data_IF_817530475074
#
_entry.id   IF_817530475074
#
_cell.length_a   1.000
_cell.length_b   1.000
_cell.length_c   1.000
_cell.angle_alpha   90.00
_cell.angle_beta   90.00
_cell.angle_gamma   90.00
#
_symmetry.space_group_name_H-M   'P 1'
#
loop_
_entity.id
_entity.type
_entity.pdbx_description
1 polymer ?
#
# COMPACT_ATOMS: atom_id res chain seq x y z
N UNK A 1 67.27 48.56 -14.14
CA UNK A 1 65.50 49.05 -13.07
C UNK A 1 64.67 48.10 -13.15
N UNK A 2 64.21 47.38 -11.91
CA UNK A 2 63.36 46.35 -11.86
C UNK A 2 62.00 46.60 -11.25
N UNK A 3 61.43 46.50 -11.92
CA UNK A 3 59.81 46.68 -11.94
C UNK A 3 59.28 46.06 -10.69
N UNK A 4 58.76 47.18 -9.85
CA UNK A 4 57.83 46.89 -8.15
C UNK A 4 56.23 46.67 -8.61
N UNK A 5 55.89 45.72 -9.28
CA UNK A 5 54.65 45.29 -9.53
C UNK A 5 54.03 44.11 -9.14
N UNK A 6 54.17 43.44 -8.03
CA UNK A 6 53.82 41.73 -7.96
C UNK A 6 52.59 41.73 -6.80
N UNK A 7 52.77 43.19 -5.81
CA UNK A 7 51.55 43.23 -4.58
C UNK A 7 50.19 43.47 -5.27
N UNK A 8 49.99 44.59 -5.80
CA UNK A 8 48.77 45.07 -5.72
C UNK A 8 47.56 43.95 -6.98
N UNK A 9 48.43 42.67 -7.71
CA UNK A 9 47.75 41.94 -8.48
C UNK A 9 47.04 41.03 -7.81
N UNK A 10 48.18 40.90 -6.88
CA UNK A 10 47.07 39.23 -6.19
C UNK A 10 45.98 40.16 -5.20
N UNK A 11 45.84 41.03 -5.02
CA UNK A 11 44.89 41.56 -3.52
C UNK A 11 43.55 41.66 -4.60
N UNK A 12 43.64 42.05 -6.07
CA UNK A 12 42.74 42.34 -7.15
C UNK A 12 42.13 41.36 -7.39
N UNK A 13 43.10 39.86 -7.54
CA UNK A 13 42.08 37.78 -7.91
C UNK A 13 41.71 37.99 -6.57
N UNK A 14 41.88 37.99 -5.15
CA UNK A 14 41.53 37.58 -4.07
C UNK A 14 39.82 38.20 -4.19
N UNK A 15 39.92 39.56 -4.31
CA UNK A 15 38.56 40.23 -4.25
C UNK A 15 37.84 39.83 -5.40
N UNK A 16 37.95 39.96 -6.39
CA UNK A 16 37.31 39.24 -7.54
C UNK A 16 36.88 37.75 -7.48
N UNK A 17 37.60 36.64 -6.85
CA UNK A 17 37.46 35.63 -6.27
C UNK A 17 36.35 35.75 -5.22
N UNK A 18 36.50 36.42 -4.08
CA UNK A 18 35.23 36.33 -3.22
C UNK A 18 33.84 37.22 -3.38
N UNK A 19 33.80 38.05 -4.43
CA UNK A 19 32.89 38.45 -4.78
C UNK A 19 32.12 37.70 -5.97
N UNK A 20 32.93 37.01 -6.86
CA UNK A 20 32.10 34.87 -7.49
C UNK A 20 31.43 34.55 -6.57
N UNK A 21 32.39 34.10 -5.23
CA UNK A 21 31.76 33.11 -4.67
C UNK A 21 30.67 34.11 -3.86
N UNK A 22 30.44 35.02 -3.45
CA UNK A 22 29.04 35.38 -3.08
C UNK A 22 27.98 35.47 -3.89
N UNK A 23 28.50 35.48 -5.31
CA UNK A 23 27.45 35.90 -6.50
C UNK A 23 26.88 34.47 -6.85
N UNK A 24 27.91 33.82 -6.61
CA UNK A 24 27.66 32.45 -7.21
C UNK A 24 26.64 31.52 -5.77
N UNK A 25 26.88 31.50 -4.88
CA UNK A 25 26.16 31.28 -3.53
C UNK A 25 24.62 31.90 -3.74
N UNK A 26 24.28 33.14 -4.07
CA UNK A 26 23.38 33.67 -4.26
C UNK A 26 22.36 33.19 -5.66
N UNK A 27 23.28 32.98 -6.34
CA UNK A 27 22.41 32.29 -7.74
C UNK A 27 21.91 30.79 -7.37
N UNK A 28 23.02 29.97 -6.36
CA UNK A 28 22.40 28.69 -6.62
C UNK A 28 21.53 28.54 -5.20
N UNK A 29 21.15 29.54 -4.39
CA UNK A 29 19.72 29.73 -3.47
C UNK A 29 18.34 30.42 -4.10
N UNK A 30 18.77 31.17 -5.72
CA UNK A 30 17.79 31.85 -6.01
C UNK A 30 17.09 30.61 -7.38
N UNK A 31 17.81 29.55 -7.90
CA UNK A 31 17.28 28.39 -8.58
C UNK A 31 17.16 27.22 -8.03
N UNK A 32 17.18 27.08 -6.41
CA UNK A 32 17.05 25.97 -5.76
C UNK A 32 15.39 26.17 -5.50
N UNK A 33 15.08 27.50 -5.37
CA UNK A 33 13.22 27.55 -5.14
C UNK A 33 13.13 28.08 -6.55
N UNK A 34 13.59 28.32 -7.37
CA UNK A 34 12.92 28.44 -8.60
C UNK A 34 12.49 26.92 -9.75
N UNK A 35 13.37 25.89 -9.17
CA UNK A 35 13.10 24.81 -9.34
C UNK A 35 12.00 24.20 -9.31
N UNK A 36 11.72 24.48 -7.92
CA UNK A 36 10.03 23.75 -7.63
C UNK A 36 8.92 24.55 -8.12
N UNK A 37 9.10 25.23 -8.14
CA UNK A 37 7.95 26.26 -9.15
C UNK A 37 7.72 25.70 -10.64
N UNK A 38 8.88 25.19 -11.26
CA UNK A 38 8.53 24.46 -12.66
C UNK A 38 8.37 23.28 -12.58
N UNK A 39 8.53 22.67 -11.58
CA UNK A 39 8.16 20.97 -11.55
C UNK A 39 7.10 21.35 -11.41
N UNK A 40 6.18 22.26 -10.91
CA UNK A 40 4.74 22.07 -10.71
C UNK A 40 3.88 22.32 -11.57
N UNK A 41 4.16 22.34 -12.52
CA UNK A 41 3.45 22.86 -14.18
C UNK A 41 3.04 21.67 -15.17
N UNK A 42 2.84 20.16 -14.50
CA UNK A 42 2.48 19.18 -15.17
C UNK A 42 1.02 19.24 -14.34
N UNK A 43 0.09 18.92 -15.22
CA UNK A 43 -1.83 18.77 -14.43
C UNK A 43 -1.57 17.21 -14.57
N UNK A 44 -0.51 16.08 -14.25
CA UNK A 44 -0.28 14.99 -13.86
C UNK A 44 -1.07 15.41 -12.64
N UNK A 45 -2.75 14.35 -11.88
CA UNK A 45 -2.91 14.49 -10.74
C UNK A 45 -2.05 14.17 -9.87
N UNK A 46 -2.07 14.88 -8.68
CA UNK A 46 -1.38 15.01 -7.24
C UNK A 46 -1.76 13.19 -7.20
N UNK A 47 -0.75 12.81 -6.75
CA UNK A 47 -0.32 11.22 -6.22
C UNK A 47 -0.95 11.71 -5.01
N UNK A 48 -2.41 11.76 -4.25
CA UNK A 48 -2.76 11.80 -3.45
C UNK A 48 -2.06 10.51 -2.58
N UNK A 49 -1.32 11.56 -1.39
CA UNK A 49 -0.63 10.61 -0.80
C UNK A 49 -2.45 9.89 -0.19
N UNK A 50 -2.09 8.78 0.07
CA UNK A 50 -3.16 7.98 0.45
C UNK A 50 -3.45 8.51 2.09
N UNK A 51 -4.65 9.37 2.35
CA UNK A 51 -4.74 9.79 3.77
C UNK A 51 -5.09 8.73 4.72
N UNK A 52 -4.20 8.05 5.01
CA UNK A 52 -4.47 7.07 6.19
C UNK A 52 -4.81 7.82 7.18
N UNK A 53 -6.23 7.47 7.96
CA UNK A 53 -6.95 8.10 9.06
C UNK A 53 -7.57 6.76 9.34
N UNK A 54 -7.44 7.23 10.79
CA UNK A 54 -7.95 6.16 12.55
C UNK A 54 -8.73 6.70 12.59
N UNK A 55 -10.19 6.49 12.59
CA UNK A 55 -11.13 6.62 13.21
C UNK A 55 -11.58 6.13 14.33
N UNK A 56 -10.80 5.67 15.20
CA UNK A 56 -10.92 5.60 16.46
C UNK A 56 -11.38 3.77 16.41
N UNK A 57 -11.86 3.24 15.55
CA UNK A 57 -11.87 1.26 15.40
C UNK A 57 -11.13 1.22 14.24
N UNK A 58 -11.25 1.75 13.18
CA UNK A 58 -10.22 1.27 11.69
C UNK A 58 -9.35 1.74 11.25
N UNK A 59 -8.52 1.63 10.65
CA UNK A 59 -7.92 2.28 9.20
C UNK A 59 -8.52 2.51 8.15
N UNK A 60 -8.91 3.35 7.90
CA UNK A 60 -9.75 4.09 7.09
C UNK A 60 -8.07 4.81 5.68
N UNK A 61 -8.58 3.48 4.70
CA UNK A 61 -7.96 3.71 2.83
C UNK A 61 -8.91 4.02 2.01
N UNK A 62 -8.34 5.31 1.30
CA UNK A 62 -9.46 6.00 -0.09
C UNK A 62 -8.48 5.48 -0.67
N UNK A 63 -9.33 4.93 -1.98
CA UNK A 63 -8.83 4.28 -3.17
C UNK A 63 -9.79 4.22 -4.02
N UNK A 64 -9.90 5.24 -5.35
CA UNK A 64 -10.88 5.49 -6.36
C UNK A 64 -11.97 6.00 -5.48
N UNK A 65 -12.41 7.09 -4.59
CA UNK A 65 -13.26 7.43 -4.20
C UNK A 65 -14.20 6.43 -3.46
N UNK A 66 -13.80 5.17 -3.10
CA UNK A 66 -13.77 4.17 -2.32
C UNK A 66 -13.82 4.02 -0.89
N UNK A 67 -13.87 3.86 0.07
CA UNK A 67 -12.93 3.64 1.78
C UNK A 67 -13.09 2.34 1.85
N UNK A 68 -12.07 1.94 2.27
CA UNK A 68 -11.61 0.99 2.76
C UNK A 68 -11.18 0.64 4.15
N UNK A 69 -11.82 -0.51 5.34
CA UNK A 69 -11.42 -0.27 6.58
C UNK A 69 -11.13 -1.47 6.98
N UNK A 70 -9.63 -1.32 7.93
CA UNK A 70 -8.73 -2.48 8.19
C UNK A 70 -8.71 -2.46 9.69
N UNK A 71 -8.40 -3.54 10.41
CA UNK A 71 -8.35 -3.46 11.83
C UNK A 71 -6.66 -2.88 12.02
N UNK A 72 -6.07 -3.42 11.39
CA UNK A 72 -4.18 -3.41 11.07
C UNK A 72 -4.12 -2.58 10.09
N UNK A 73 -3.11 -1.25 10.38
CA UNK A 73 -2.34 -0.45 9.47
C UNK A 73 -1.67 -1.22 8.67
N UNK A 74 -1.75 -0.60 7.34
CA UNK A 74 -0.32 -1.15 6.14
C UNK A 74 1.04 -1.49 6.52
N UNK A 75 1.64 -0.28 7.30
CA UNK A 75 3.05 -1.21 7.92
C UNK A 75 3.14 -1.99 8.66
N UNK A 76 2.18 -2.85 9.11
CA UNK A 76 1.93 -3.64 10.18
C UNK A 76 2.17 -5.77 8.84
N UNK A 77 1.94 -4.96 7.92
CA UNK A 77 2.09 -6.22 6.92
C UNK A 77 3.20 -6.78 6.39
N UNK A 78 3.47 -8.03 7.20
CA UNK A 78 4.60 -8.53 5.81
C UNK A 78 4.38 -9.52 4.56
N UNK A 79 4.93 -8.26 3.50
CA UNK A 79 4.07 -8.81 2.01
C UNK A 79 5.20 -10.56 1.92
N UNK A 80 6.50 -10.67 2.83
CA UNK A 80 6.82 -11.82 2.50
C UNK A 80 6.14 -12.88 3.13
N UNK A 81 4.49 -12.60 3.68
CA UNK A 81 4.07 -13.95 4.36
C UNK A 81 3.10 -13.88 3.19
N UNK A 82 3.00 -13.41 2.03
CA UNK A 82 1.71 -13.41 1.02
C UNK A 82 1.77 -14.42 -0.56
N UNK A 83 1.70 -15.09 -0.96
CA UNK A 83 1.79 -15.97 -2.45
C UNK A 83 0.22 -16.31 -2.57
N UNK A 84 -0.25 -15.30 -2.95
CA UNK A 84 -1.28 -15.11 -4.23
C UNK A 84 -1.22 -14.58 -5.44
N UNK A 85 -1.99 -15.33 -6.17
CA UNK A 85 -1.79 -14.66 -8.06
C UNK A 85 -3.40 -13.82 -8.21
N UNK A 86 -4.56 -14.25 -7.51
CA UNK A 86 -5.78 -13.91 -6.86
C UNK A 86 -5.83 -12.08 -6.98
N UNK A 87 -6.36 -11.26 -8.02
CA UNK A 87 -7.01 -10.28 -7.85
C UNK A 87 -8.37 -9.56 -7.42
N UNK A 88 -8.72 -8.37 -7.17
CA UNK A 88 -10.01 -8.12 -7.26
C UNK A 88 -10.88 -8.54 -7.96
N UNK A 89 -10.52 -8.32 -9.80
CA UNK A 89 -11.26 -8.90 -10.71
C UNK A 89 -11.37 -10.33 -10.67
N UNK A 90 -10.78 -11.28 -9.82
CA UNK A 90 -11.29 -12.63 -9.82
C UNK A 90 -12.62 -13.14 -8.84
N UNK A 91 -12.65 -12.04 -8.04
CA UNK A 91 -14.11 -12.20 -7.26
C UNK A 91 -15.03 -11.21 -7.95
N UNK A 92 -15.13 -10.39 -9.08
CA UNK A 92 -15.72 -9.44 -9.49
C UNK A 92 -17.12 -10.15 -9.88
N UNK A 93 -18.25 -10.15 -9.52
CA UNK A 93 -19.62 -10.74 -9.97
C UNK A 93 -19.85 -12.47 -10.04
N UNK A 94 -18.80 -12.88 -8.88
CA UNK A 94 -18.68 -14.15 -9.15
C UNK A 94 -19.43 -14.83 -7.91
N UNK A 95 -19.73 -16.12 -7.48
CA UNK A 95 -19.86 -16.21 -6.16
C UNK A 95 -18.54 -16.19 -5.29
N UNK A 96 -18.60 -16.34 -4.02
CA UNK A 96 -17.74 -16.09 -3.18
C UNK A 96 -18.19 -16.74 -1.66
N UNK A 97 -17.15 -18.23 -1.98
CA UNK A 97 -17.68 -19.20 -0.61
C UNK A 97 -16.30 -19.11 0.49
N UNK A 98 -17.09 -18.73 1.91
CA UNK A 98 -16.18 -18.56 2.80
C UNK A 98 -15.92 -20.17 4.14
N UNK A 99 -15.10 -20.40 4.04
CA UNK A 99 -15.02 -21.05 5.75
C UNK A 99 -14.44 -20.92 6.07
N UNK A 100 -15.32 -19.86 6.95
CA UNK A 100 -14.19 -18.75 7.87
C UNK A 100 -15.45 -19.04 9.43
N UNK A 101 -14.73 -19.70 10.38
CA UNK A 101 -15.76 -19.82 11.39
C UNK A 101 -15.67 -18.53 12.58
N UNK A 102 -14.69 -17.52 12.78
CA UNK A 102 -14.13 -16.65 13.42
C UNK A 102 -15.10 -15.02 12.54
N UNK A 103 -15.75 -14.90 13.64
CA UNK A 103 -16.63 -13.99 13.47
C UNK A 103 -16.26 -12.46 12.67
N UNK A 104 -14.98 -12.15 13.88
CA UNK A 104 -14.16 -10.44 13.68
C UNK A 104 -13.58 -10.82 11.74
N UNK A 105 -13.17 -11.76 11.81
CA UNK A 105 -12.61 -11.80 10.10
C UNK A 105 -13.58 -12.25 9.51
N UNK A 106 -14.84 -12.47 9.14
CA UNK A 106 -15.95 -12.70 8.79
C UNK A 106 -16.64 -11.15 8.79
N UNK A 107 -16.33 -10.13 9.73
CA UNK A 107 -16.65 -8.75 9.71
C UNK A 107 -15.91 -8.35 8.73
N UNK A 108 -14.63 -8.37 8.94
CA UNK A 108 -13.92 -7.61 7.94
C UNK A 108 -13.72 -7.96 6.83
N UNK A 109 -13.56 -9.41 6.25
CA UNK A 109 -13.95 -9.48 5.48
C UNK A 109 -14.93 -8.96 3.82
N UNK A 110 -16.20 -9.22 4.98
CA UNK A 110 -17.38 -8.61 4.30
C UNK A 110 -17.20 -7.55 4.10
N UNK A 111 -16.92 -6.37 5.04
CA UNK A 111 -17.18 -5.03 4.97
C UNK A 111 -16.04 -4.47 3.86
N UNK A 112 -14.83 -5.10 3.87
CA UNK A 112 -13.91 -4.54 2.42
C UNK A 112 -13.94 -5.49 1.15
N UNK A 113 -14.51 -6.59 0.99
CA UNK A 113 -15.03 -6.94 -0.09
C UNK A 113 -16.11 -7.44 -0.80
N UNK A 114 -17.16 -7.04 0.18
CA UNK A 114 -18.81 -7.52 0.44
C UNK A 114 -19.56 -6.55 -1.05
N UNK A 115 -18.83 -5.85 -1.30
CA UNK A 115 -19.42 -5.02 -3.23
C UNK A 115 -19.04 -5.52 -4.26
N UNK A 116 -17.81 -6.72 -4.37
CA UNK A 116 -17.57 -7.36 -5.13
C UNK A 116 -18.27 -8.17 -6.14
N UNK A 117 -18.12 -9.67 -4.75
CA UNK A 117 -19.05 -10.93 -5.25
C UNK A 117 -20.47 -10.61 -5.58
N UNK A 118 -20.87 -11.39 -6.24
CA UNK A 118 -22.45 -11.41 -6.37
C UNK A 118 -23.47 -11.76 -5.62
N UNK A 119 -22.21 -12.54 -4.73
CA UNK A 119 -22.80 -13.28 -3.43
C UNK A 119 -21.89 -13.62 -2.38
N UNK A 120 -21.60 -13.83 -1.25
CA UNK A 120 -21.17 -14.40 -0.23
C UNK A 120 -21.95 -15.60 0.33
N UNK A 121 -21.41 -16.81 0.56
CA UNK A 121 -21.81 -18.16 1.01
C UNK A 121 -21.24 -18.75 2.21
N UNK A 122 -21.60 -18.80 3.13
CA UNK A 122 -20.54 -19.73 4.26
C UNK A 122 -20.63 -21.34 3.69
N UNK A 123 -19.44 -22.10 4.01
CA UNK A 123 -19.37 -23.18 3.27
C UNK A 123 -18.32 -24.04 4.34
N UNK A 124 -18.31 -25.21 4.31
CA UNK A 124 -16.87 -25.87 5.23
C UNK A 124 -15.94 -26.34 3.24
N UNK A 125 -15.05 -25.98 3.67
CA UNK A 125 -13.74 -26.98 2.74
C UNK A 125 -13.86 -28.76 3.23
N UNK A 126 -14.81 -29.66 2.67
CA UNK A 126 -14.90 -30.77 2.89
C UNK A 126 -16.08 -31.06 3.54
N UNK A 127 -15.73 -32.38 4.31
CA UNK A 127 -16.55 -32.72 4.76
C UNK A 127 -17.12 -31.92 6.37
N UNK A 128 -18.83 -31.44 6.12
CA UNK A 128 -19.12 -30.24 7.18
C UNK A 128 -19.99 -31.38 8.37
N UNK A 129 -19.90 -30.78 9.83
CA UNK A 129 -20.08 -31.53 10.64
C UNK A 129 -22.37 -30.98 10.81
N UNK A 130 -21.67 -29.71 10.19
CA UNK A 130 -23.39 -28.90 9.91
C UNK A 130 -24.27 -28.71 8.75
N UNK A 131 -25.30 -28.35 8.73
CA UNK A 131 -26.08 -28.80 7.17
C UNK A 131 -25.68 -27.05 6.49
N UNK A 132 -24.04 -26.90 5.98
CA UNK A 132 -23.17 -26.17 5.52
C UNK A 132 -23.05 -27.07 4.23
N UNK A 133 -23.43 -26.05 3.00
CA UNK A 133 -22.38 -27.08 1.64
C UNK A 133 -21.30 -27.09 1.73
N UNK A 134 -20.90 -28.53 1.40
CA UNK A 134 -19.23 -28.63 1.08
C UNK A 134 -19.05 -28.18 0.18
N UNK A 135 -17.70 -28.00 -0.15
CA UNK A 135 -17.27 -27.00 -1.54
C UNK A 135 -15.39 -27.95 -1.35
N UNK A 136 -14.86 -27.44 -2.90
CA UNK A 136 -13.64 -27.87 -2.52
C UNK A 136 -12.77 -26.79 -3.53
N UNK A 137 -11.52 -27.31 -3.64
CA UNK A 137 -10.57 -25.59 -4.61
C UNK A 137 -11.01 -25.52 -6.29
N UNK A 138 -11.84 -26.24 -6.41
CA UNK A 138 -12.40 -26.20 -7.93
C UNK A 138 -13.13 -24.69 -7.47
N UNK A 139 -14.39 -23.88 -6.66
CA UNK A 139 -14.84 -23.09 -6.24
C UNK A 139 -13.81 -21.88 -5.61
N UNK A 140 -14.57 -20.66 -5.89
CA UNK A 140 -14.06 -19.71 -5.13
C UNK A 140 -14.03 -19.56 -3.87
N UNK A 141 -13.13 -19.91 -3.01
CA UNK A 141 -13.36 -20.58 -1.70
C UNK A 141 -11.97 -19.73 -0.91
N UNK A 142 -12.52 -18.55 0.02
CA UNK A 142 -11.66 -18.50 1.07
C UNK A 142 -11.63 -19.29 2.28
N UNK A 143 -10.80 -19.70 3.02
CA UNK A 143 -10.80 -20.86 3.68
C UNK A 143 -9.58 -19.99 5.08
N UNK A 144 -10.07 -19.57 6.54
CA UNK A 144 -9.49 -19.28 7.73
C UNK A 144 -9.29 -20.47 8.47
N UNK A 145 -8.02 -20.28 9.07
CA UNK A 145 -7.64 -21.00 9.74
C UNK A 145 -6.94 -20.95 11.18
N UNK A 146 -6.88 -21.13 12.25
CA UNK A 146 -6.23 -20.46 13.42
C UNK A 146 -4.70 -20.69 13.14
N UNK A 147 -3.59 -20.04 13.47
CA UNK A 147 -2.08 -20.66 13.54
C UNK A 147 -1.67 -19.22 14.06
N UNK A 148 -0.63 -19.73 14.78
CA UNK A 148 0.99 -18.50 14.97
C UNK A 148 1.18 -18.13 14.30
N UNK A 149 1.33 -18.41 12.69
CA UNK A 149 2.28 -17.79 11.64
C UNK A 149 1.27 -17.26 11.32
N UNK A 150 1.62 -15.87 10.47
CA UNK A 150 0.80 -15.19 9.46
C UNK A 150 1.09 -15.80 8.27
N UNK A 151 -0.03 -16.61 7.67
CA UNK A 151 0.25 -16.82 5.69
C UNK A 151 -0.89 -16.75 5.27
N UNK A 152 -0.28 -15.93 4.00
CA UNK A 152 -1.47 -16.08 3.08
C UNK A 152 -1.01 -16.64 1.69
N UNK A 153 -1.87 -17.90 1.36
CA UNK A 153 -1.16 -18.68 0.22
C UNK A 153 -2.49 -19.38 -0.61
N UNK A 154 -2.12 -19.04 -1.97
CA UNK A 154 -3.35 -19.83 -3.00
C UNK A 154 -3.19 -21.15 -3.31
N UNK A 155 -4.00 -22.08 -3.11
CA UNK A 155 -4.11 -23.93 -4.12
C UNK A 155 -5.19 -23.47 -4.83
N UNK A 156 -4.72 -23.79 -5.98
CA UNK A 156 -5.59 -23.67 -7.06
C UNK A 156 -7.01 -22.11 -6.90
N UNK A 157 -8.38 -22.31 -6.44
CA UNK A 157 -9.03 -21.49 -6.81
C UNK A 157 -9.27 -21.38 -5.07
N UNK A 158 -9.04 -22.30 -4.05
CA UNK A 158 -8.62 -21.42 -2.71
C UNK A 158 -7.68 -20.82 -2.60
N UNK A 159 -8.30 -19.68 -1.53
CA UNK A 159 -7.02 -19.17 -0.52
C UNK A 159 -7.36 -19.43 0.75
N UNK A 160 -6.25 -19.38 1.48
CA UNK A 160 -5.98 -19.99 2.77
C UNK A 160 -5.36 -18.72 3.19
N UNK A 161 -5.75 -18.43 4.62
CA UNK A 161 -5.55 -17.63 5.35
C UNK A 161 -5.05 -17.71 6.83
N UNK A 162 -3.76 -18.19 7.04
CA UNK A 162 -3.57 -18.87 8.51
C UNK A 162 -3.28 -17.46 9.33
N UNK A 163 -3.27 -17.35 10.75
CA UNK A 163 -3.23 -16.61 11.63
C UNK A 163 -4.09 -15.82 11.57
N UNK A 164 -3.81 -14.50 12.83
CA UNK A 164 -4.72 -13.46 13.12
C UNK A 164 -5.02 -12.29 12.47
N UNK A 165 -5.73 -11.61 12.95
CA UNK A 165 -6.02 -10.54 11.79
C UNK A 165 -5.22 -9.94 10.97
N UNK A 166 -4.39 -9.77 11.03
CA UNK A 166 -2.98 -9.24 10.21
C UNK A 166 -3.12 -9.91 8.91
N UNK A 167 -3.42 -11.25 9.52
CA UNK A 167 -3.32 -12.21 7.94
C UNK A 167 -4.46 -12.21 7.23
N UNK A 168 -5.65 -11.49 7.72
CA UNK A 168 -6.71 -11.23 6.55
C UNK A 168 -6.67 -10.01 6.22
N UNK A 169 -6.07 -8.94 7.13
CA UNK A 169 -5.23 -7.51 6.26
C UNK A 169 -4.65 -8.10 5.11
N UNK A 170 -3.58 -8.42 5.46
CA UNK A 170 -2.67 -8.87 4.33
C UNK A 170 -3.01 -9.23 3.03
N UNK A 171 -4.08 -10.23 3.10
CA UNK A 171 -4.68 -10.41 2.20
C UNK A 171 -5.68 -9.45 1.57
N UNK A 172 -6.78 -8.40 2.07
CA UNK A 172 -7.17 -7.84 1.87
C UNK A 172 -6.19 -6.67 0.99
N UNK A 173 -5.55 -5.98 1.56
CA UNK A 173 -4.36 -4.87 1.32
C UNK A 173 -3.82 -5.33 0.03
N UNK A 174 -3.43 -6.93 -0.66
CA UNK A 174 -3.05 -7.39 -1.62
C UNK A 174 -3.83 -7.71 -2.41
N UNK A 175 -5.44 -8.05 -2.36
CA UNK A 175 -6.50 -8.31 -3.07
C UNK A 175 -6.75 -6.71 -4.07
N UNK A 176 -7.06 -5.61 -3.33
CA UNK A 176 -7.53 -4.34 -3.00
C UNK A 176 -6.32 -3.67 -4.07
N UNK A 177 -5.25 -4.05 -3.86
CA UNK A 177 -4.02 -3.05 -4.93
C UNK A 177 -2.88 -2.57 -3.55
N UNK A 178 -3.42 -2.66 -2.87
CA UNK A 178 -2.14 -1.92 -1.56
C UNK A 178 -0.92 -2.20 -1.59
N UNK A 179 -0.33 -3.38 -2.02
CA UNK A 179 0.53 -3.92 -2.14
C UNK A 179 0.83 -5.31 -2.97
#
# INVERSE_FOLDING_TARGET
MRKINVHDSENKKEKRLKIFFGLFLIFIMIFSTAGFALLSSNPSNPIEEEEQNYDGKYWNYNSDGTNFYFSNPLESIDESSINIDKTLNDYLGKELFLDIKNEAFLEELTLNMGRYPSRIQPVCLGECEKDLPEKTCEDNLIVWKESKNNLVYQLDNCIFIEGDLVSIDSFLYKILGFI
#
